data_IF_947427870594
#
_entry.id   IF_947427870594
#
_cell.length_a   1.000
_cell.length_b   1.000
_cell.length_c   1.000
_cell.angle_alpha   90.00
_cell.angle_beta   90.00
_cell.angle_gamma   90.00
#
_symmetry.space_group_name_H-M   'P 1'
#
loop_
_entity.id
_entity.type
_entity.pdbx_description
1 polymer ?
#
# COMPACT_ATOMS: atom_id res chain seq x y z
N UNK A 1 0.42 -15.65 4.66
CA UNK A 1 -0.56 -16.65 4.99
C UNK A 1 0.27 -17.88 5.79
N UNK A 2 0.00 -17.86 7.34
CA UNK A 2 0.53 -19.29 7.86
C UNK A 2 -0.29 -20.17 8.24
N UNK A 3 -0.04 -21.29 7.76
CA UNK A 3 -0.57 -22.36 7.88
C UNK A 3 -0.25 -23.09 9.83
N UNK A 4 -1.01 -23.41 10.21
CA UNK A 4 -1.10 -24.36 11.57
C UNK A 4 -1.40 -25.50 11.06
N UNK A 5 -0.93 -26.84 11.69
CA UNK A 5 -0.97 -28.20 11.14
C UNK A 5 -0.94 -29.10 11.90
N UNK A 6 -1.48 -30.03 12.00
CA UNK A 6 -1.51 -31.30 13.14
C UNK A 6 -0.18 -32.44 12.31
N UNK A 7 -0.43 -32.41 11.35
CA UNK A 7 0.40 -33.42 10.33
C UNK A 7 1.73 -33.15 10.15
N UNK A 8 2.69 -33.91 10.30
CA UNK A 8 4.31 -34.09 10.25
C UNK A 8 5.25 -33.48 8.85
N UNK A 9 4.15 -33.28 7.90
CA UNK A 9 4.88 -32.67 6.50
C UNK A 9 3.73 -32.17 5.93
N UNK A 10 3.81 -31.15 5.31
CA UNK A 10 2.90 -30.13 4.02
C UNK A 10 3.18 -31.14 2.94
N UNK A 11 1.90 -31.38 2.60
CA UNK A 11 1.30 -32.03 1.18
C UNK A 11 1.44 -31.71 0.06
N UNK A 12 1.83 -32.13 -1.13
CA UNK A 12 1.92 -31.11 -2.43
C UNK A 12 0.51 -30.26 -2.84
N UNK A 13 -0.62 -30.78 -2.40
CA UNK A 13 -1.44 -30.05 -2.42
C UNK A 13 -1.72 -28.73 -1.41
N UNK A 14 -0.93 -28.52 -0.47
CA UNK A 14 -0.35 -27.44 0.43
C UNK A 14 0.23 -26.56 -0.53
N UNK A 15 1.02 -26.27 -1.62
CA UNK A 15 1.77 -25.57 -2.11
C UNK A 15 0.95 -24.62 -3.29
N UNK A 16 -0.20 -24.90 -3.72
CA UNK A 16 -1.15 -24.62 -4.23
C UNK A 16 -1.56 -22.98 -4.26
N UNK A 17 -1.27 -22.81 -2.77
CA UNK A 17 -0.89 -21.67 -2.02
C UNK A 17 0.44 -21.46 -1.42
N UNK A 18 1.66 -20.32 -2.06
CA UNK A 18 2.57 -19.80 -1.44
C UNK A 18 2.56 -19.83 0.08
N UNK A 19 2.54 -20.35 1.49
CA UNK A 19 2.70 -20.39 2.18
C UNK A 19 3.66 -19.39 2.97
N UNK A 20 3.80 -18.43 3.78
CA UNK A 20 4.72 -17.85 4.15
C UNK A 20 5.47 -18.81 5.06
N UNK A 21 5.42 -19.36 5.71
CA UNK A 21 5.55 -19.90 7.14
C UNK A 21 4.56 -21.62 7.65
N UNK A 22 4.69 -22.46 7.69
CA UNK A 22 4.88 -23.86 8.42
C UNK A 22 4.64 -23.79 9.54
N UNK A 23 3.54 -23.80 10.99
CA UNK A 23 3.92 -24.01 12.13
C UNK A 23 3.24 -25.29 12.35
N UNK A 24 4.12 -26.10 12.87
CA UNK A 24 3.71 -27.62 13.61
C UNK A 24 2.82 -27.34 15.06
N UNK A 25 1.76 -28.28 14.78
CA UNK A 25 0.85 -28.71 16.03
C UNK A 25 2.44 -29.44 17.25
N UNK A 26 2.74 -29.91 16.62
CA UNK A 26 4.23 -30.71 17.45
C UNK A 26 5.04 -30.23 18.24
N UNK A 27 5.10 -28.69 17.90
CA UNK A 27 6.41 -28.02 18.34
C UNK A 27 6.27 -27.94 19.77
N UNK A 28 7.28 -28.02 20.49
CA UNK A 28 7.40 -27.99 21.82
C UNK A 28 7.13 -26.19 22.32
N UNK A 29 6.40 -25.87 23.40
CA UNK A 29 6.36 -24.12 23.07
C UNK A 29 7.37 -23.74 23.20
N UNK A 30 9.06 -23.91 23.23
CA UNK A 30 10.03 -23.26 23.02
C UNK A 30 10.10 -23.25 21.52
N UNK A 31 9.75 -24.05 20.75
CA UNK A 31 10.00 -24.06 19.50
C UNK A 31 8.54 -23.13 18.84
N UNK A 32 7.72 -23.15 19.32
CA UNK A 32 6.72 -22.15 18.94
C UNK A 32 7.15 -20.96 19.33
N UNK A 33 7.19 -20.51 20.24
CA UNK A 33 7.09 -19.26 20.71
C UNK A 33 8.56 -18.57 19.94
N UNK A 34 9.91 -19.51 19.35
CA UNK A 34 10.93 -18.89 18.08
C UNK A 34 10.17 -18.65 17.04
N UNK A 35 9.58 -19.56 16.29
CA UNK A 35 8.78 -19.16 15.27
C UNK A 35 7.82 -18.33 15.39
N UNK A 36 6.90 -18.38 15.96
CA UNK A 36 6.12 -16.81 16.26
C UNK A 36 6.85 -15.51 16.13
N UNK A 37 7.86 -15.52 17.43
CA UNK A 37 8.68 -14.35 17.30
C UNK A 37 9.30 -14.46 15.66
N UNK A 38 10.07 -14.92 15.35
CA UNK A 38 10.41 -14.81 13.24
C UNK A 38 9.27 -14.23 12.83
N UNK A 39 7.68 -15.28 12.69
CA UNK A 39 6.98 -14.23 12.00
C UNK A 39 6.81 -13.04 12.34
N UNK A 40 6.40 -12.77 13.56
CA UNK A 40 6.28 -11.19 13.91
C UNK A 40 7.25 -10.09 13.98
N UNK A 41 8.43 -10.76 13.62
CA UNK A 41 10.13 -9.59 13.57
C UNK A 41 9.51 -9.64 11.73
N UNK A 42 8.93 -10.16 10.93
CA UNK A 42 9.16 -10.11 9.86
C UNK A 42 7.58 -9.43 9.64
N UNK A 43 6.27 -9.80 10.17
CA UNK A 43 5.57 -8.92 9.84
C UNK A 43 5.58 -7.39 10.25
N UNK A 44 6.46 -7.40 10.79
CA UNK A 44 6.50 -5.88 11.80
C UNK A 44 7.77 -4.96 11.03
N UNK A 45 8.30 -6.11 10.06
CA UNK A 45 9.57 -4.89 9.19
C UNK A 45 8.65 -5.22 7.42
N UNK A 46 7.25 -6.01 7.50
CA UNK A 46 6.41 -5.52 6.23
C UNK A 46 5.63 -4.61 6.32
N UNK A 47 5.53 -4.28 7.72
CA UNK A 47 4.34 -3.29 8.38
C UNK A 47 5.32 -1.94 8.58
N UNK A 48 6.53 -2.19 8.32
CA UNK A 48 7.27 -0.34 8.79
C UNK A 48 6.36 0.41 7.78
N UNK A 49 5.90 1.63 8.69
CA UNK A 49 5.25 2.46 8.47
C UNK A 49 6.39 3.38 7.56
N UNK A 50 6.10 3.29 5.89
CA UNK A 50 6.55 3.85 5.28
C UNK A 50 6.11 5.32 5.30
N UNK A 51 7.00 6.55 5.28
CA UNK A 51 6.77 7.88 5.33
C UNK A 51 7.38 8.52 4.12
N UNK A 52 6.35 9.41 3.73
CA UNK A 52 6.62 10.76 2.79
C UNK A 52 7.36 11.89 4.03
N UNK A 53 8.36 12.64 3.55
CA UNK A 53 8.71 13.90 4.12
C UNK A 53 7.86 14.45 2.99
N UNK A 54 7.14 16.12 3.25
CA UNK A 54 6.83 16.71 2.74
C UNK A 54 6.97 18.22 3.22
N UNK A 55 6.28 19.31 3.04
CA UNK A 55 6.69 20.40 3.42
C UNK A 55 5.09 21.13 3.26
N UNK A 56 5.24 22.07 4.14
CA UNK A 56 4.12 23.33 4.45
C UNK A 56 4.31 24.26 4.96
N UNK A 57 4.65 25.42 4.58
CA UNK A 57 5.16 26.68 4.73
C UNK A 57 6.24 26.25 5.06
N UNK A 58 6.95 26.63 6.27
CA UNK A 58 8.23 26.71 6.86
C UNK A 58 8.27 24.98 7.27
N UNK A 59 7.29 24.34 7.56
CA UNK A 59 7.21 23.18 8.06
C UNK A 59 7.61 21.78 7.78
N UNK A 60 8.19 20.84 7.96
CA UNK A 60 8.78 19.66 7.74
C UNK A 60 7.77 18.63 8.19
N UNK A 61 7.00 17.82 7.18
CA UNK A 61 6.04 17.05 7.80
C UNK A 61 6.35 15.49 7.19
N UNK A 62 6.02 14.79 8.44
CA UNK A 62 6.35 13.16 7.99
C UNK A 62 4.68 12.97 7.91
N UNK A 63 4.41 12.18 6.54
CA UNK A 63 3.25 12.02 6.16
C UNK A 63 3.56 10.28 6.08
N UNK A 64 2.07 9.28 6.86
CA UNK A 64 2.49 7.96 6.44
C UNK A 64 1.90 7.62 5.08
N UNK A 65 2.16 6.78 3.98
CA UNK A 65 1.90 6.39 2.77
C UNK A 65 0.52 5.94 2.99
N UNK A 66 -0.11 5.01 4.05
CA UNK A 66 -1.11 4.98 4.06
C UNK A 66 -2.38 5.86 4.58
N UNK A 67 -2.01 7.11 4.91
CA UNK A 67 -2.97 8.45 4.68
C UNK A 67 -3.24 9.14 3.56
N UNK A 68 -1.92 8.25 2.50
CA UNK A 68 -2.18 9.34 1.57
C UNK A 68 -3.51 8.84 0.13
N UNK A 69 -4.31 9.44 0.00
CA UNK A 69 -5.38 9.06 -1.06
C UNK A 69 -4.80 8.96 -2.60
N UNK A 70 -4.11 10.07 -2.89
CA UNK A 70 -3.40 10.41 -4.53
C UNK A 70 -2.57 11.47 -4.41
N UNK A 71 -1.83 11.84 -5.19
CA UNK A 71 -0.48 12.88 -5.11
C UNK A 71 -0.66 13.45 -6.35
N UNK A 72 -0.74 14.68 -6.86
CA UNK A 72 -1.05 15.12 -7.90
C UNK A 72 0.40 16.15 -8.36
N UNK A 73 0.43 16.99 -9.53
CA UNK A 73 1.70 17.31 -10.21
C UNK A 73 1.97 18.75 -9.38
N UNK A 74 2.92 19.58 -8.67
CA UNK A 74 2.84 20.73 -8.63
C UNK A 74 3.77 21.48 -9.11
N UNK A 75 3.86 23.36 -9.24
CA UNK A 75 4.76 24.01 -9.48
C UNK A 75 6.41 23.59 -9.55
N UNK A 76 6.64 23.07 -8.39
CA UNK A 76 7.77 22.51 -7.82
C UNK A 76 7.67 20.72 -7.30
N UNK A 77 8.13 19.62 -7.85
CA UNK A 77 7.79 18.55 -7.05
C UNK A 77 5.84 18.26 -7.07
N UNK A 78 5.86 17.68 -6.94
CA UNK A 78 4.18 17.13 -6.35
C UNK A 78 3.44 17.77 -4.43
N UNK A 79 2.43 17.72 -4.72
CA UNK A 79 0.87 17.49 -3.77
C UNK A 79 0.50 16.74 -3.28
N UNK A 80 0.89 16.18 -1.80
CA UNK A 80 0.03 15.17 -1.42
C UNK A 80 -1.47 15.42 -0.87
N UNK A 81 -2.40 14.94 -1.32
CA UNK A 81 -4.25 14.65 -0.53
C UNK A 81 -4.20 13.56 0.00
N UNK A 82 -4.41 14.28 1.61
CA UNK A 82 -4.33 12.68 2.24
C UNK A 82 -5.69 12.29 3.38
N UNK A 83 -6.13 11.70 3.93
CA UNK A 83 -7.61 10.89 4.27
C UNK A 83 -7.97 11.97 5.27
N UNK A 84 -8.72 12.38 5.58
CA UNK A 84 -9.45 13.15 6.25
C UNK A 84 -8.83 13.07 8.00
N UNK A 85 -9.11 11.93 8.35
CA UNK A 85 -9.21 11.76 10.07
C UNK A 85 -7.77 10.99 10.16
N UNK A 86 -6.63 11.98 9.23
CA UNK A 86 -5.15 11.78 9.78
C UNK A 86 -4.52 13.15 10.22
N UNK A 87 -3.41 12.81 11.30
CA UNK A 87 -2.94 14.26 11.66
C UNK A 87 -2.57 15.16 10.54
N UNK A 88 -2.54 14.59 8.98
CA UNK A 88 -1.46 15.42 8.53
C UNK A 88 -2.98 16.37 7.50
N UNK A 89 -4.11 16.01 7.98
CA UNK A 89 -5.27 16.56 6.94
C UNK A 89 -5.42 17.92 7.48
N UNK A 90 -4.85 18.28 8.78
CA UNK A 90 -5.02 19.63 9.31
C UNK A 90 -3.74 20.67 8.79
N UNK A 91 -3.84 20.14 7.60
CA UNK A 91 -2.40 21.07 6.77
C UNK A 91 -3.15 21.32 5.41
N UNK A 92 -4.70 20.78 4.99
CA UNK A 92 -5.61 21.35 3.94
C UNK A 92 -5.31 20.95 2.73
N UNK A 93 -4.55 19.41 2.42
CA UNK A 93 -3.85 19.13 1.61
C UNK A 93 -2.62 20.08 0.33
N UNK A 94 -2.64 20.89 1.42
CA UNK A 94 -1.51 21.81 1.11
C UNK A 94 0.37 21.43 1.20
N UNK A 95 0.23 19.88 1.46
CA UNK A 95 1.85 19.16 2.08
C UNK A 95 1.99 19.12 0.49
N UNK A 96 3.70 20.27 0.36
CA UNK A 96 4.22 19.72 -0.95
C UNK A 96 5.41 18.50 -0.93
N UNK A 97 6.09 18.34 -1.66
CA UNK A 97 7.09 16.92 -1.67
C UNK A 97 8.20 17.43 -3.10
N UNK A 98 9.29 17.76 -2.91
CA UNK A 98 10.04 17.96 -3.60
C UNK A 98 10.83 16.68 -5.41
N UNK A 99 9.94 14.74 -4.85
CA UNK A 99 9.91 14.10 -5.46
C UNK A 99 8.69 14.43 -6.74
N UNK A 100 9.39 13.96 -7.65
CA UNK A 100 7.94 14.13 -8.77
C UNK A 100 6.72 12.51 -8.39
N UNK A 101 6.26 12.44 -9.72
CA UNK A 101 5.20 11.49 -9.16
C UNK A 101 6.24 10.27 -9.95
N UNK A 102 6.83 10.15 -11.13
CA UNK A 102 7.76 9.33 -11.48
C UNK A 102 8.28 8.46 -10.46
N UNK A 103 9.05 9.33 -9.52
CA UNK A 103 10.10 8.78 -8.29
C UNK A 103 9.23 8.40 -7.46
N UNK A 104 8.61 8.92 -7.32
CA UNK A 104 7.03 8.23 -6.29
C UNK A 104 6.57 7.01 -6.38
N UNK A 105 6.32 6.80 -7.99
CA UNK A 105 5.80 5.44 -8.22
C UNK A 105 6.88 4.57 -8.26
N UNK A 106 8.47 4.72 -8.45
CA UNK A 106 9.30 4.30 -8.69
C UNK A 106 9.41 3.57 -7.33
N UNK A 107 9.64 4.45 -6.39
CA UNK A 107 10.13 4.20 -4.68
C UNK A 107 9.24 3.61 -3.71
N UNK A 108 7.83 3.64 -4.31
CA UNK A 108 6.59 3.19 -3.26
C UNK A 108 5.83 2.40 -4.18
N UNK A 109 5.24 1.64 -4.08
CA UNK A 109 4.47 0.07 -4.78
C UNK A 109 2.88 0.19 -4.97
N UNK A 110 2.54 1.12 -3.79
CA UNK A 110 1.15 1.84 -3.23
C UNK A 110 0.67 2.55 -4.41
N UNK A 111 1.57 3.67 -5.14
CA UNK A 111 1.45 4.41 -6.30
C UNK A 111 1.49 4.01 -7.51
N UNK A 112 -0.13 4.28 -8.10
CA UNK A 112 -0.15 3.63 -9.85
C UNK A 112 -0.33 5.34 -10.39
N UNK A 113 -0.13 5.43 -11.66
CA UNK A 113 -0.50 6.36 -12.69
C UNK A 113 -1.95 6.22 -12.76
N UNK A 114 -2.73 7.17 -12.53
CA UNK A 114 -3.85 7.23 -13.21
C UNK A 114 -4.03 8.15 -14.01
N UNK A 115 -3.66 9.28 -14.17
CA UNK A 115 -3.17 10.16 -15.13
C UNK A 115 -1.91 10.82 -15.12
N UNK A 116 -1.66 11.75 -16.18
CA UNK A 116 -0.07 12.84 -16.59
C UNK A 116 -0.46 13.17 -15.74
N UNK A 117 -1.08 14.05 -14.56
CA UNK A 117 -1.14 14.46 -13.39
C UNK A 117 -1.36 14.36 -12.24
N UNK A 118 -1.56 13.06 -12.09
CA UNK A 118 -1.68 12.36 -10.93
C UNK A 118 -1.57 11.09 -10.86
N UNK A 119 -1.05 10.57 -9.51
CA UNK A 119 -0.93 8.99 -9.23
C UNK A 119 -2.12 8.27 -8.08
N UNK A 120 -2.30 7.86 -8.34
CA UNK A 120 -3.88 7.27 -6.89
C UNK A 120 -2.79 6.01 -5.77
N UNK A 121 -3.05 5.97 -4.93
CA UNK A 121 -3.20 4.68 -3.97
C UNK A 121 -3.90 3.65 -3.91
N UNK A 122 -3.00 2.62 -4.72
CA UNK A 122 -3.92 1.28 -4.80
C UNK A 122 -5.11 1.07 -3.43
N UNK A 123 -4.38 1.27 -2.42
CA UNK A 123 -4.74 0.63 -1.25
C UNK A 123 -6.18 1.42 -0.86
N UNK A 124 -6.13 3.01 -1.35
CA UNK A 124 -7.58 3.32 -1.00
C UNK A 124 -8.78 3.46 -2.10
N UNK A 125 -8.70 2.32 -2.89
CA UNK A 125 -9.58 2.03 -4.24
C UNK A 125 -10.31 1.26 -3.45
N UNK A 126 -11.80 1.51 -3.56
CA UNK A 126 -13.00 0.88 -2.81
C UNK A 126 -13.34 0.13 -4.58
N UNK A 127 -13.44 0.76 -5.25
CA UNK A 127 -13.97 -0.04 -7.00
C UNK A 127 -13.33 0.84 -8.18
N UNK A 128 -13.56 0.27 -9.39
CA UNK A 128 -13.30 0.58 -10.17
C UNK A 128 -14.41 0.69 -11.73
N UNK A 129 -15.17 2.06 -11.89
CA UNK A 129 -16.47 1.91 -12.82
C UNK A 129 -16.22 2.22 -13.87
N UNK A 130 -16.08 2.25 -15.19
CA UNK A 130 -15.51 2.33 -16.72
C UNK A 130 -14.24 2.83 -16.54
N UNK A 131 -14.12 3.99 -16.04
CA UNK A 131 -12.60 5.02 -15.97
C UNK A 131 -13.07 5.92 -15.02
N UNK A 132 -13.62 5.58 -14.10
CA UNK A 132 -13.44 6.29 -13.11
C UNK A 132 -13.28 5.29 -11.89
N UNK A 133 -12.33 5.73 -10.74
CA UNK A 133 -11.86 5.14 -9.74
C UNK A 133 -12.54 5.48 -8.15
N UNK A 134 -13.18 5.04 -7.36
CA UNK A 134 -14.01 5.38 -6.17
C UNK A 134 -13.15 4.88 -4.77
N UNK A 135 -12.60 5.83 -4.68
CA UNK A 135 -11.84 6.18 -3.36
C UNK A 135 -12.90 5.58 -2.18
N UNK A 136 -11.89 5.68 -0.93
CA UNK A 136 -12.91 5.79 0.42
C UNK A 136 -13.24 6.46 1.29
N UNK A 137 -12.19 7.50 1.01
CA UNK A 137 -13.47 8.85 1.56
C UNK A 137 -14.69 9.60 -0.09
N UNK A 138 -14.97 8.74 -0.17
CA UNK A 138 -15.54 8.53 -2.01
C UNK A 138 -15.81 9.94 -2.30
N UNK A 139 -14.72 9.91 -2.80
CA UNK A 139 -13.78 10.79 -3.85
C UNK A 139 -13.91 10.40 -5.21
N UNK A 140 -13.97 10.75 -5.88
CA UNK A 140 -13.88 9.78 -7.74
C UNK A 140 -12.86 10.60 -7.91
N UNK A 141 -11.98 9.75 -9.22
CA UNK A 141 -10.74 10.05 -10.01
C UNK A 141 -10.95 9.52 -10.70
N UNK A 142 -10.57 10.24 -12.34
CA UNK A 142 -10.69 9.52 -13.51
C UNK A 142 -9.86 8.72 -13.68
N UNK A 143 -9.41 8.26 -14.84
CA UNK A 143 -7.94 7.44 -15.15
C UNK A 143 -8.31 7.62 -16.55
N UNK A 144 -7.25 7.91 -17.17
CA UNK A 144 -7.05 8.74 -18.61
C UNK A 144 -7.02 7.55 -19.10
N UNK A 145 -7.15 7.38 -20.86
CA UNK A 145 -7.30 6.49 -21.38
C UNK A 145 -5.55 5.56 -21.87
N UNK A 146 -4.55 6.48 -21.65
CA UNK A 146 -3.59 5.93 -21.65
C UNK A 146 -2.81 5.14 -20.58
N UNK A 147 -3.18 4.81 -19.52
CA UNK A 147 -2.95 4.57 -18.33
C UNK A 147 -4.09 3.23 -17.72
N UNK A 148 -5.22 3.37 -18.30
CA UNK A 148 -6.47 2.70 -17.92
C UNK A 148 -6.23 1.42 -17.97
N UNK A 149 -5.26 0.88 -18.72
CA UNK A 149 -5.06 -1.33 -19.11
C UNK A 149 -3.83 -1.31 -17.96
N UNK A 150 -3.00 -0.31 -17.47
CA UNK A 150 -1.80 0.01 -16.61
C UNK A 150 -2.15 -0.49 -15.29
N UNK A 151 -2.98 0.69 -14.98
CA UNK A 151 -4.09 0.74 -14.04
C UNK A 151 -4.60 -0.42 -13.15
N UNK A 152 -5.39 -0.84 -14.00
CA UNK A 152 -6.01 -2.22 -13.66
C UNK A 152 -5.50 -3.58 -13.67
N UNK A 153 -4.04 -3.63 -13.83
CA UNK A 153 -3.58 -4.74 -14.03
C UNK A 153 -3.11 -4.47 -12.66
N UNK A 154 -2.42 -3.42 -12.36
CA UNK A 154 -1.59 -2.90 -10.75
C UNK A 154 -2.53 -2.96 -9.89
N UNK A 155 -4.04 -2.97 -10.26
CA UNK A 155 -5.29 -2.97 -9.25
C UNK A 155 -5.68 -4.62 -8.90
N UNK A 156 -5.63 -5.27 -9.72
CA UNK A 156 -6.03 -6.18 -9.56
C UNK A 156 -4.67 -7.30 -9.40
N UNK A 157 -3.84 -6.70 -9.84
CA UNK A 157 -2.33 -7.69 -9.00
C UNK A 157 -2.55 -7.43 -7.57
N UNK A 158 -2.71 -6.28 -7.08
CA UNK A 158 -2.75 -5.96 -5.52
C UNK A 158 -3.78 -6.47 -4.34
N UNK A 159 -4.92 -6.71 -5.09
CA UNK A 159 -5.91 -7.16 -4.42
C UNK A 159 -5.58 -8.81 -4.66
N UNK A 160 -5.07 -9.52 -5.66
CA UNK A 160 -4.40 -11.03 -5.94
C UNK A 160 -3.93 -11.14 -5.03
N UNK A 161 -2.60 -10.45 -4.08
CA UNK A 161 -1.17 -10.28 -3.61
C UNK A 161 -2.04 -10.70 -1.87
N UNK A 162 -3.29 -9.55 -1.88
CA UNK A 162 -3.63 -9.43 -0.25
C UNK A 162 -4.38 -11.01 0.06
N UNK A 163 -5.04 -12.31 -0.91
CA UNK A 163 -5.77 -12.84 -0.50
C UNK A 163 -5.02 -14.64 -0.69
#
# INVERSE_FOLDING_TARGET
LVFCSGMRAPTVKSFKVTPYRYLMKSYSDRQFVCEMKEILSEVAKKSKEEYIIGHYRNNVIRVNIQDILYVENAKRGSKIIVCSDCEAAKFEGQILVDDKLEELVTKYYEFAFAHSSYIINIDHIVKIVGNEVYLDNDERLSVSRTYQKEFRQIFTKNIAGKY
#
